data_IF_052878939350
#
_entry.id   IF_052878939350
#
_cell.length_a   1.000
_cell.length_b   1.000
_cell.length_c   1.000
_cell.angle_alpha   90.00
_cell.angle_beta   90.00
_cell.angle_gamma   90.00
#
_symmetry.space_group_name_H-M   'P 1'
#
loop_
_entity.id
_entity.type
_entity.pdbx_description
1 polymer ?
#
# COMPACT_ATOMS: atom_id res chain seq x y z
N UNK A 1 4.72 -20.37 -10.07
CA UNK A 1 4.89 -19.08 -9.73
C UNK A 1 5.95 -18.00 -10.02
N UNK A 2 7.02 -18.37 -10.20
CA UNK A 2 7.95 -17.89 -11.29
C UNK A 2 7.74 -17.10 -12.57
N UNK A 3 7.32 -18.61 -13.03
CA UNK A 3 6.73 -18.35 -14.35
C UNK A 3 6.07 -16.91 -14.86
N UNK A 4 5.00 -16.97 -13.72
CA UNK A 4 3.53 -15.93 -14.10
C UNK A 4 4.63 -14.48 -13.31
N UNK A 5 5.83 -14.39 -12.31
CA UNK A 5 5.98 -12.92 -11.76
C UNK A 5 6.81 -12.55 -12.70
N UNK A 6 7.96 -13.20 -13.38
CA UNK A 6 8.60 -13.42 -14.25
C UNK A 6 8.67 -13.02 -15.39
N UNK A 7 6.94 -13.15 -16.04
CA UNK A 7 6.28 -13.11 -17.27
C UNK A 7 5.56 -11.74 -17.27
N UNK A 8 4.79 -11.38 -15.90
CA UNK A 8 4.40 -10.19 -15.73
C UNK A 8 5.03 -9.23 -15.81
N UNK A 9 6.34 -8.92 -14.99
CA UNK A 9 7.25 -8.15 -15.11
C UNK A 9 8.13 -8.15 -16.74
N UNK A 10 8.33 -8.70 -16.86
CA UNK A 10 8.49 -8.67 -18.57
C UNK A 10 7.17 -7.97 -19.57
N UNK A 11 6.57 -8.43 -19.79
CA UNK A 11 5.05 -7.54 -20.49
C UNK A 11 5.34 -6.13 -19.64
N UNK A 12 5.06 -6.33 -18.66
CA UNK A 12 5.23 -4.72 -18.63
C UNK A 12 6.43 -3.90 -18.88
N UNK A 13 7.94 -4.47 -18.78
CA UNK A 13 8.89 -3.73 -18.99
C UNK A 13 8.79 -3.67 -21.44
N UNK A 14 7.88 -4.30 -21.61
CA UNK A 14 7.85 -4.40 -23.30
C UNK A 14 6.95 -3.57 -23.41
N UNK A 15 5.33 -2.72 -22.67
CA UNK A 15 5.26 -1.85 -23.12
C UNK A 15 5.99 -0.47 -22.17
N UNK A 16 7.19 -0.45 -21.93
CA UNK A 16 8.03 0.67 -21.12
C UNK A 16 7.84 1.02 -20.04
N UNK A 17 7.11 0.41 -18.81
CA UNK A 17 7.47 0.89 -17.72
C UNK A 17 8.77 -0.03 -17.14
N UNK A 18 9.27 0.76 -16.03
CA UNK A 18 9.95 0.59 -15.26
C UNK A 18 9.13 -0.01 -13.97
N UNK A 19 9.52 -1.35 -13.47
CA UNK A 19 8.60 -1.98 -12.33
C UNK A 19 9.77 -2.58 -11.35
N UNK A 20 9.48 -1.75 -10.22
CA UNK A 20 10.98 -2.49 -8.96
C UNK A 20 9.57 -3.08 -7.96
N UNK A 21 8.81 -3.34 -7.66
CA UNK A 21 7.96 -3.21 -6.74
C UNK A 21 6.57 -4.41 -7.41
N UNK A 22 6.19 -5.20 -6.41
CA UNK A 22 5.04 -6.12 -6.77
C UNK A 22 4.08 -5.97 -5.22
N UNK A 23 2.43 -5.99 -6.11
CA UNK A 23 1.39 -5.81 -5.66
C UNK A 23 1.11 -7.23 -5.35
N UNK A 24 0.85 -8.00 -4.52
CA UNK A 24 0.16 -9.31 -3.97
C UNK A 24 -1.40 -9.35 -4.51
N UNK A 25 -1.72 -10.45 -5.85
CA UNK A 25 -3.34 -10.83 -5.59
C UNK A 25 -4.30 -11.04 -4.43
N UNK A 26 -5.18 -10.15 -4.17
CA UNK A 26 -5.68 -10.61 -2.95
C UNK A 26 -5.30 -10.21 -1.95
N UNK A 27 -3.85 -9.85 -1.62
CA UNK A 27 -3.59 -9.49 -0.42
C UNK A 27 -2.96 -11.14 0.24
N UNK A 28 -3.18 -11.56 -0.73
CA UNK A 28 -2.08 -13.22 0.07
C UNK A 28 -0.63 -13.08 -0.26
N UNK A 29 0.24 -13.27 0.70
CA UNK A 29 1.58 -12.71 0.33
C UNK A 29 2.01 -13.38 1.71
N UNK A 30 3.38 -14.14 1.66
CA UNK A 30 3.61 -15.22 3.14
C UNK A 30 5.33 -15.23 2.62
N UNK A 31 6.01 -15.65 3.80
CA UNK A 31 6.92 -15.79 3.43
C UNK A 31 8.01 -16.95 2.89
N UNK A 32 6.85 -17.98 2.17
CA UNK A 32 7.16 -18.66 0.91
C UNK A 32 7.22 -18.20 -0.79
N UNK A 33 6.15 -17.01 -0.77
CA UNK A 33 5.99 -16.45 -1.94
C UNK A 33 7.29 -15.10 -1.91
N UNK A 34 7.28 -14.86 -0.74
CA UNK A 34 8.06 -13.53 -0.22
C UNK A 34 9.42 -14.29 -1.03
N UNK A 35 10.20 -15.58 -0.55
CA UNK A 35 11.37 -15.94 -1.41
C UNK A 35 11.76 -15.84 -2.70
N UNK A 36 10.75 -15.97 -3.80
CA UNK A 36 10.44 -16.14 -4.63
C UNK A 36 10.52 -14.85 -5.07
N UNK A 37 9.73 -13.79 -4.93
CA UNK A 37 9.19 -12.29 -5.06
C UNK A 37 10.87 -11.61 -5.19
N UNK A 38 11.87 -11.88 -4.06
CA UNK A 38 12.44 -11.05 -3.99
C UNK A 38 14.01 -11.33 -5.45
N UNK A 39 13.71 -12.55 -5.87
CA UNK A 39 14.18 -12.74 -7.04
C UNK A 39 13.76 -11.49 -8.01
N UNK A 40 12.51 -10.89 -8.33
CA UNK A 40 12.05 -10.23 -9.50
C UNK A 40 11.99 -8.98 -9.17
N UNK A 41 12.02 -8.83 -7.99
CA UNK A 41 11.36 -7.48 -7.33
C UNK A 41 12.10 -7.09 -6.37
N UNK A 42 12.39 -5.61 -5.80
CA UNK A 42 12.75 -4.53 -5.01
C UNK A 42 12.02 -4.98 -3.43
N UNK A 43 10.62 -5.17 -3.97
CA UNK A 43 9.92 -4.73 -2.60
C UNK A 43 8.71 -4.91 -3.12
N UNK A 44 7.29 -5.43 -2.02
CA UNK A 44 6.57 -5.76 -2.12
C UNK A 44 5.51 -4.61 -1.11
N UNK A 45 4.45 -3.99 -2.38
CA UNK A 45 3.94 -3.07 -1.69
C UNK A 45 2.61 -3.52 -0.83
N UNK A 46 1.67 -4.69 -0.52
CA UNK A 46 0.66 -5.25 0.18
C UNK A 46 1.49 -6.11 1.35
N UNK A 47 2.66 -6.23 1.45
CA UNK A 47 3.42 -7.80 2.22
C UNK A 47 2.83 -8.37 3.55
N UNK A 48 2.41 -6.92 4.21
CA UNK A 48 1.74 -7.26 5.42
C UNK A 48 -0.03 -6.30 5.32
N UNK A 49 -0.61 -6.86 6.17
CA UNK A 49 -2.02 -6.61 5.79
C UNK A 49 -2.66 -6.25 7.29
N UNK A 50 -3.62 -5.37 7.57
CA UNK A 50 -4.03 -4.94 8.57
C UNK A 50 -3.89 -3.76 9.52
N UNK A 51 -2.58 -2.63 8.59
CA UNK A 51 -2.38 -1.62 8.89
C UNK A 51 -1.87 -1.11 7.39
N UNK A 52 -1.94 0.49 7.41
CA UNK A 52 -1.24 1.26 6.52
C UNK A 52 0.07 1.88 6.89
N UNK A 53 0.08 1.97 8.30
CA UNK A 53 1.18 2.43 8.94
C UNK A 53 2.75 1.96 8.83
N UNK A 54 3.63 2.47 8.45
CA UNK A 54 5.57 1.48 8.26
C UNK A 54 6.47 2.94 8.98
N UNK A 55 7.15 2.58 9.96
CA UNK A 55 7.78 3.06 10.55
C UNK A 55 9.13 3.15 9.18
N UNK A 56 9.56 4.70 9.13
CA UNK A 56 10.54 5.17 7.84
C UNK A 56 12.03 4.61 8.14
N UNK A 57 12.38 4.92 9.84
CA UNK A 57 13.28 3.99 10.08
C UNK A 57 13.64 2.85 9.93
N UNK A 58 12.60 2.00 10.39
CA UNK A 58 12.67 0.44 9.80
C UNK A 58 12.19 -0.11 8.93
N UNK A 59 11.46 0.79 7.96
CA UNK A 59 11.29 0.54 6.30
C UNK A 59 11.86 -0.94 5.65
N UNK A 60 10.89 -1.62 5.61
CA UNK A 60 11.71 -2.61 4.79
C UNK A 60 10.38 -2.84 3.24
N UNK A 61 11.06 -2.99 1.95
CA UNK A 61 10.14 -2.90 1.45
C UNK A 61 9.21 -3.96 0.99
N UNK A 62 9.94 -5.33 1.44
CA UNK A 62 9.54 -6.70 1.71
C UNK A 62 8.45 -7.14 2.42
N UNK A 63 8.76 -6.08 3.78
CA UNK A 63 7.44 -5.77 5.14
C UNK A 63 6.53 -4.69 4.71
N UNK A 64 6.57 -4.20 3.69
CA UNK A 64 5.20 -3.34 3.44
C UNK A 64 4.00 -3.14 3.94
N UNK A 65 3.56 -2.64 4.83
CA UNK A 65 2.28 -2.26 5.09
C UNK A 65 1.40 -1.44 4.65
N UNK A 66 0.30 -1.97 3.67
CA UNK A 66 -0.82 -1.57 3.32
C UNK A 66 -2.10 -1.89 3.78
N UNK A 67 -3.14 -0.90 3.81
CA UNK A 67 -4.27 -1.30 3.84
C UNK A 67 -5.61 -0.50 3.01
N UNK A 68 -6.92 -0.67 2.73
CA UNK A 68 -7.52 -0.12 1.63
C UNK A 68 -7.95 1.44 2.61
N UNK A 69 -8.09 2.31 1.89
CA UNK A 69 -9.19 2.79 2.93
C UNK A 69 -10.68 2.85 2.23
N UNK A 70 -11.23 2.47 1.76
CA UNK A 70 -12.82 2.04 1.95
C UNK A 70 -13.14 0.71 2.13
N UNK A 71 -12.19 -0.54 1.14
CA UNK A 71 -12.81 -1.96 1.58
C UNK A 71 -11.84 -2.49 2.48
N UNK A 72 -12.73 -3.29 3.48
CA UNK A 72 -12.58 -4.30 4.42
C UNK A 72 -11.46 -3.00 5.79
N UNK A 73 -12.02 -2.13 5.51
CA UNK A 73 -11.67 -1.17 6.78
C UNK A 73 -13.27 -0.09 7.11
N UNK A 74 -12.09 0.46 8.34
CA UNK A 74 -13.63 1.54 8.60
C UNK A 74 -12.96 2.66 8.45
N UNK A 75 -14.02 3.43 8.58
CA UNK A 75 -13.59 5.38 8.41
C UNK A 75 -12.79 5.67 9.49
N UNK A 76 -13.72 5.11 10.91
CA UNK A 76 -12.61 4.92 12.38
C UNK A 76 -11.44 4.91 12.11
N UNK A 77 -10.83 3.36 11.91
CA UNK A 77 -9.52 3.13 11.87
C UNK A 77 -8.88 3.41 10.93
N UNK A 78 -9.45 4.08 9.62
CA UNK A 78 -8.59 4.99 8.51
C UNK A 78 -8.11 6.25 9.15
N UNK A 79 -9.12 6.83 9.68
CA UNK A 79 -8.49 8.06 10.53
C UNK A 79 -7.68 8.04 11.65
N UNK A 80 -8.00 7.11 12.11
CA UNK A 80 -6.47 6.66 13.72
C UNK A 80 -5.24 6.71 12.76
N UNK A 81 -5.33 5.83 11.81
CA UNK A 81 -3.95 5.65 10.87
C UNK A 81 -3.33 6.85 10.76
N UNK A 82 -4.39 7.68 10.03
CA UNK A 82 -3.67 8.70 8.88
C UNK A 82 -3.51 9.88 10.38
N UNK A 83 -4.08 9.98 11.70
CA UNK A 83 -3.22 10.49 12.91
C UNK A 83 -2.34 10.20 13.50
N UNK A 84 -1.65 8.66 13.12
CA UNK A 84 -0.38 7.89 13.59
C UNK A 84 0.47 8.89 12.57
N UNK A 85 0.11 8.58 10.90
CA UNK A 85 1.09 9.07 10.28
C UNK A 85 1.48 10.60 10.18
N UNK A 86 0.33 11.29 10.17
CA UNK A 86 0.71 12.94 10.71
C UNK A 86 1.45 13.32 11.62
N UNK A 87 1.13 12.57 13.25
CA UNK A 87 1.50 13.09 14.38
C UNK A 87 3.50 12.51 14.86
N UNK A 88 3.02 11.47 13.94
CA UNK A 88 4.28 10.46 14.66
C UNK A 88 5.58 10.63 13.23
N UNK A 89 4.83 11.22 12.03
CA UNK A 89 5.64 11.41 10.66
C UNK A 89 6.22 10.06 10.45
N UNK A 90 5.44 9.18 10.41
CA UNK A 90 5.59 7.89 9.69
C UNK A 90 4.95 7.87 7.97
N UNK A 91 5.12 6.54 7.44
CA UNK A 91 5.02 6.16 6.23
C UNK A 91 3.75 5.82 5.69
N UNK A 92 2.76 6.26 4.83
CA UNK A 92 1.36 5.97 5.20
C UNK A 92 1.19 5.49 3.58
N UNK A 93 0.97 3.96 3.66
CA UNK A 93 0.50 3.26 1.98
C UNK A 93 -0.85 2.75 2.44
N UNK A 94 -1.90 3.35 0.80
CA UNK A 94 -2.97 3.27 0.84
C UNK A 94 -3.34 2.75 -0.32
N UNK A 95 -4.16 1.47 -0.01
CA UNK A 95 -4.78 1.15 -1.68
C UNK A 95 -6.04 1.65 -1.93
N UNK A 96 -6.37 1.32 -3.05
CA UNK A 96 -7.75 1.76 -3.75
C UNK A 96 -8.11 0.71 -4.65
N UNK A 97 -9.47 0.88 -5.04
CA UNK A 97 -9.81 0.25 -6.76
C UNK A 97 -10.54 0.91 -7.15
N UNK A 98 -9.45 1.72 -8.67
CA UNK A 98 -10.14 2.74 -9.15
C UNK A 98 -11.94 2.14 -9.99
N UNK A 99 -12.32 1.07 -10.01
CA UNK A 99 -13.41 0.49 -10.75
C UNK A 99 -14.69 1.27 -9.43
N UNK A 100 -14.22 0.93 -8.45
CA UNK A 100 -15.02 1.04 -7.18
C UNK A 100 -15.56 2.55 -7.25
N UNK A 101 -17.15 2.66 -6.87
CA UNK A 101 -17.96 3.82 -6.97
C UNK A 101 -17.52 4.79 -6.29
N UNK A 102 -17.13 4.84 -4.75
CA UNK A 102 -16.89 5.01 -3.78
C UNK A 102 -15.24 5.55 -4.06
N UNK A 103 -14.56 5.70 -5.24
CA UNK A 103 -12.99 5.63 -5.39
C UNK A 103 -13.61 6.99 -6.19
N UNK A 104 -13.49 8.17 -5.54
CA UNK A 104 -14.06 9.13 -6.23
C UNK A 104 -12.42 10.47 -5.93
N UNK A 105 -12.35 11.39 -7.13
CA UNK A 105 -11.72 12.40 -6.38
C UNK A 105 -11.79 12.88 -5.13
N UNK A 106 -13.00 13.73 -4.90
CA UNK A 106 -13.77 13.92 -3.69
C UNK A 106 -13.36 13.50 -2.54
N UNK A 107 -13.77 11.73 -2.19
CA UNK A 107 -13.26 11.08 -1.33
C UNK A 107 -11.96 11.16 -1.33
N UNK A 108 -10.80 10.49 -1.87
CA UNK A 108 -9.64 10.54 -2.02
C UNK A 108 -8.65 12.02 -1.20
N UNK A 109 -9.79 13.05 -1.91
CA UNK A 109 -9.53 14.42 -1.41
C UNK A 109 -9.57 14.67 -0.16
N UNK A 110 -10.76 14.07 0.57
CA UNK A 110 -11.27 14.17 1.96
C UNK A 110 -10.40 12.89 3.02
N UNK A 111 -10.12 12.20 2.08
CA UNK A 111 -8.78 11.14 3.10
C UNK A 111 -7.63 11.97 3.51
N UNK A 112 -7.19 12.61 2.14
CA UNK A 112 -5.77 13.53 2.27
C UNK A 112 -5.78 14.80 3.00
N UNK A 113 -7.18 15.28 3.06
CA UNK A 113 -7.45 16.75 4.12
C UNK A 113 -7.67 16.57 5.50
N UNK A 114 -8.36 14.76 5.63
CA UNK A 114 -8.77 14.55 7.05
C UNK A 114 -7.33 14.23 7.70
N UNK A 115 -6.51 14.34 7.42
CA UNK A 115 -4.69 13.90 8.12
C UNK A 115 -4.61 15.09 8.60
N UNK A 116 -4.78 16.28 7.78
CA UNK A 116 -4.45 17.69 7.86
C UNK A 116 -4.92 18.69 8.76
N UNK A 117 -6.42 18.20 9.08
CA UNK A 117 -7.35 18.98 10.31
C UNK A 117 -6.80 18.21 11.70
N UNK A 118 -6.02 17.35 11.92
CA UNK A 118 -5.88 16.87 13.31
C UNK A 118 -4.74 17.82 13.56
N UNK A 119 -4.22 18.44 13.26
CA UNK A 119 -2.69 19.89 13.06
C UNK A 119 -3.66 21.12 13.78
N UNK A 120 -4.86 21.37 13.81
CA UNK A 120 -5.67 22.50 14.23
C UNK A 120 -6.11 22.81 15.39
N UNK A 121 -5.69 21.46 16.48
CA UNK A 121 -6.47 21.50 17.64
C UNK A 121 -5.59 21.65 19.05
N UNK A 122 -4.84 22.31 18.74
CA UNK A 122 -3.51 22.52 19.73
C UNK A 122 -3.16 23.93 19.25
#
# INVERSE_FOLDING_TARGET
MHEALGESKQELKRLGFEIDSFLAPYDNFDDYSREFAAEYYDGIVNAEHGSRVNDPEEFDPFHTQRDYFIEFTTSDHVKEDLNIITYQGTLGVIGAHTFKENVTEKESMRLLNGSMNAESKY
#
